data_IF_517748812675
#
_entry.id   IF_517748812675
#
_cell.length_a   1.000
_cell.length_b   1.000
_cell.length_c   1.000
_cell.angle_alpha   90.00
_cell.angle_beta   90.00
_cell.angle_gamma   90.00
#
_symmetry.space_group_name_H-M   'P 1'
#
loop_
_entity.id
_entity.type
_entity.pdbx_description
1 polymer ?
#
# COMPACT_ATOMS: atom_id res chain seq x y z
N UNK A 1 2.51 12.85 -0.07
CA UNK A 1 2.13 13.22 1.50
C UNK A 1 0.35 13.12 1.25
N UNK A 2 -0.63 13.20 0.45
CA UNK A 2 -1.88 12.74 0.68
C UNK A 2 -2.25 11.26 0.89
N UNK A 3 -1.21 10.31 0.21
CA UNK A 3 -1.77 8.94 0.63
C UNK A 3 -0.74 8.55 2.05
N UNK A 4 -0.06 9.19 2.48
CA UNK A 4 0.45 9.28 3.82
C UNK A 4 -0.59 9.52 4.66
N UNK A 5 -0.89 11.47 4.79
CA UNK A 5 -2.22 11.58 5.58
C UNK A 5 -3.40 10.74 5.58
N UNK A 6 -3.82 10.29 4.23
CA UNK A 6 -4.93 9.15 4.28
C UNK A 6 -4.71 7.69 5.51
N UNK A 7 -3.49 7.17 5.20
CA UNK A 7 -3.54 6.10 5.87
C UNK A 7 -3.17 6.61 7.32
N UNK A 8 -2.41 7.61 7.86
CA UNK A 8 -2.39 8.39 9.39
C UNK A 8 -3.94 8.25 9.91
N UNK A 9 -5.06 9.21 8.83
CA UNK A 9 -6.04 9.72 9.38
C UNK A 9 -7.01 7.77 9.58
N UNK A 10 -7.33 6.92 8.76
CA UNK A 10 -7.85 6.02 9.16
C UNK A 10 -7.05 5.13 10.69
N UNK A 11 -5.98 5.43 10.75
CA UNK A 11 -5.78 4.68 11.84
C UNK A 11 -6.43 5.68 12.77
N UNK A 12 -6.07 6.94 12.94
CA UNK A 12 -6.63 8.02 13.97
C UNK A 12 -8.06 7.72 14.38
N UNK A 13 -8.78 7.25 13.12
CA UNK A 13 -10.07 6.67 13.10
C UNK A 13 -10.51 5.50 13.87
N UNK A 14 -9.78 4.78 13.94
CA UNK A 14 -9.75 3.49 15.23
C UNK A 14 -9.57 2.31 14.19
N UNK A 15 -8.84 2.25 13.04
CA UNK A 15 -8.76 1.39 12.34
C UNK A 15 -7.75 0.33 12.65
N UNK A 16 -7.83 -1.12 12.72
CA UNK A 16 -6.79 -1.70 13.08
C UNK A 16 -5.73 -2.41 12.35
N UNK A 17 -6.11 -2.31 10.69
CA UNK A 17 -5.35 -2.61 9.53
C UNK A 17 -5.55 -1.13 8.56
N UNK A 18 -4.94 -1.23 7.77
CA UNK A 18 -5.06 -0.36 6.08
C UNK A 18 -4.23 -1.21 5.52
N UNK A 19 -4.93 -1.26 4.26
CA UNK A 19 -4.42 -1.96 3.08
C UNK A 19 -3.79 -0.74 2.00
N UNK A 20 -3.08 -1.10 1.88
CA UNK A 20 -2.07 0.18 0.47
C UNK A 20 -2.34 -1.14 -0.73
N UNK A 21 -2.81 -0.15 -1.62
CA UNK A 21 -2.61 -1.20 -3.24
C UNK A 21 -2.41 -0.36 -4.43
N UNK A 22 -1.48 -0.51 -5.39
CA UNK A 22 -0.94 -0.41 -6.49
C UNK A 22 -0.05 -1.32 -7.47
N UNK A 23 -0.45 -0.33 -8.27
CA UNK A 23 0.23 -1.46 -9.60
C UNK A 23 0.97 -0.38 -10.39
N UNK A 24 1.94 -1.59 -11.26
CA UNK A 24 2.82 -0.72 -12.50
C UNK A 24 3.64 0.36 -11.51
N UNK A 25 3.89 1.13 -12.08
CA UNK A 25 4.80 2.39 -11.73
C UNK A 25 4.44 3.05 -10.29
N UNK A 26 3.17 2.75 -10.24
CA UNK A 26 3.32 3.22 -8.20
C UNK A 26 3.62 2.32 -7.42
N UNK A 27 3.69 0.98 -7.73
CA UNK A 27 4.39 0.09 -6.71
C UNK A 27 5.42 0.61 -5.84
N UNK A 28 6.48 1.54 -6.34
CA UNK A 28 7.60 2.28 -5.59
C UNK A 28 7.28 3.24 -4.52
N UNK A 29 6.45 4.06 -5.02
CA UNK A 29 5.04 4.73 -4.36
C UNK A 29 4.54 4.59 -3.00
N UNK A 30 3.66 3.13 -3.45
CA UNK A 30 3.51 2.34 -2.54
C UNK A 30 4.11 1.96 -1.24
N UNK A 31 5.01 1.61 -1.57
CA UNK A 31 6.35 1.19 -0.59
C UNK A 31 7.02 2.53 0.15
N UNK A 32 7.15 3.50 -0.41
CA UNK A 32 7.42 4.80 -0.08
C UNK A 32 6.20 5.52 1.17
N UNK A 33 5.03 5.08 0.48
CA UNK A 33 3.88 5.54 1.81
C UNK A 33 3.94 5.25 2.81
N UNK A 34 4.19 3.46 2.83
CA UNK A 34 3.89 2.59 3.99
C UNK A 34 5.65 2.88 4.57
N UNK A 35 6.38 2.94 4.25
CA UNK A 35 7.80 3.45 4.94
C UNK A 35 7.46 4.62 5.79
N UNK A 36 6.87 5.63 4.70
CA UNK A 36 6.99 6.94 5.52
C UNK A 36 5.97 6.75 7.14
N UNK A 37 5.13 6.06 6.77
CA UNK A 37 3.73 6.10 7.52
C UNK A 37 4.11 5.29 8.68
N UNK A 38 4.97 4.12 8.99
CA UNK A 38 5.66 3.17 9.56
C UNK A 38 6.58 3.25 10.64
N UNK A 39 8.25 4.48 9.77
CA UNK A 39 9.14 5.04 10.22
C UNK A 39 8.82 6.43 10.86
N UNK A 40 8.00 7.13 10.62
CA UNK A 40 8.05 8.45 10.64
C UNK A 40 7.07 9.35 11.64
N UNK A 41 5.48 8.61 10.98
CA UNK A 41 4.60 9.09 11.54
C UNK A 41 4.10 8.23 13.00
N UNK A 42 4.26 6.60 12.50
CA UNK A 42 3.80 5.86 13.80
C UNK A 42 4.64 4.79 13.54
N UNK A 43 5.79 5.14 14.16
CA UNK A 43 6.95 4.28 14.90
C UNK A 43 6.35 3.07 15.36
N UNK A 44 6.33 3.67 16.39
CA UNK A 44 5.62 2.07 17.51
C UNK A 44 4.35 1.87 17.39
N UNK A 45 3.54 2.40 16.72
CA UNK A 45 2.13 1.91 16.75
C UNK A 45 1.51 1.22 15.33
N UNK A 46 2.48 1.25 14.52
CA UNK A 46 1.90 0.30 13.34
C UNK A 46 2.99 -0.78 12.87
N UNK A 47 2.77 -1.97 11.99
CA UNK A 47 3.64 -2.42 11.92
C UNK A 47 3.42 -3.10 10.52
N UNK A 48 4.37 -4.00 9.82
CA UNK A 48 3.78 -4.30 8.54
C UNK A 48 2.79 -5.63 8.58
N UNK A 49 2.21 -5.88 7.82
CA UNK A 49 1.55 -7.32 8.14
C UNK A 49 1.78 -8.30 6.85
N UNK A 50 0.79 -8.96 6.04
CA UNK A 50 1.03 -9.24 5.35
C UNK A 50 1.29 -8.44 3.87
N UNK A 51 2.43 -8.99 2.83
CA UNK A 51 2.33 -8.33 1.64
C UNK A 51 2.08 -9.54 0.81
N UNK A 52 1.37 -8.87 -0.74
CA UNK A 52 0.61 -9.56 -1.27
C UNK A 52 1.41 -8.70 -2.77
N UNK A 53 1.83 -9.97 -3.75
CA UNK A 53 1.92 -9.45 -5.26
C UNK A 53 1.55 -10.35 -6.20
N UNK A 54 0.82 -9.93 -7.06
CA UNK A 54 0.53 -10.81 -8.19
C UNK A 54 0.75 -9.99 -9.88
N UNK A 55 0.07 -9.98 -10.19
CA UNK A 55 0.24 -9.57 -12.06
C UNK A 55 -1.66 -9.58 -12.57
N UNK A 56 -1.85 -8.91 -12.93
CA UNK A 56 -2.76 -8.37 -13.66
C UNK A 56 -2.89 -8.12 -15.28
N UNK A 57 -3.78 -8.70 -15.96
CA UNK A 57 -4.01 -8.51 -17.20
C UNK A 57 -4.92 -7.82 -17.67
N UNK A 58 -4.24 -6.59 -18.46
CA UNK A 58 -5.07 -5.65 -18.72
C UNK A 58 -4.83 -5.42 -20.24
N UNK A 59 -6.39 -4.91 -20.49
CA UNK A 59 -6.28 -5.01 -22.74
C UNK A 59 -7.14 -6.01 -22.88
N UNK A 60 -6.71 -6.32 -24.25
CA UNK A 60 -7.58 -7.33 -24.59
C UNK A 60 -6.90 -7.34 -26.26
N UNK A 61 -7.45 -8.55 -26.68
CA UNK A 61 -6.70 -9.33 -27.93
C UNK A 61 -5.36 -8.84 -27.72
N UNK A 62 -4.12 -8.49 -29.06
CA UNK A 62 -3.18 -7.98 -29.34
C UNK A 62 -2.80 -6.55 -28.66
N UNK A 63 -3.62 -6.24 -27.73
CA UNK A 63 -2.81 -5.24 -27.00
C UNK A 63 -3.27 -5.35 -25.17
N UNK A 64 -3.44 -6.96 -24.77
CA UNK A 64 -2.94 -6.88 -23.78
C UNK A 64 -1.52 -6.93 -23.01
N UNK A 65 -1.38 -6.86 -21.75
CA UNK A 65 -0.41 -6.37 -20.93
C UNK A 65 -0.39 -6.89 -20.09
N UNK A 66 0.46 -7.67 -19.06
CA UNK A 66 0.87 -7.70 -17.77
C UNK A 66 1.44 -6.60 -16.86
N UNK A 67 0.60 -6.31 -15.52
CA UNK A 67 1.13 -5.05 -15.00
C UNK A 67 1.10 -5.61 -13.27
N UNK A 68 2.38 -5.38 -13.12
CA UNK A 68 2.59 -5.96 -11.66
C UNK A 68 1.80 -5.53 -10.79
N UNK A 69 1.52 -6.24 -9.55
CA UNK A 69 0.34 -5.78 -8.24
C UNK A 69 0.81 -5.94 -7.23
N UNK A 70 0.70 -4.90 -6.47
CA UNK A 70 1.23 -5.19 -4.73
C UNK A 70 0.05 -4.54 -4.15
N UNK A 71 0.08 -5.49 -3.22
CA UNK A 71 -0.95 -4.89 -1.95
C UNK A 71 -0.09 -5.14 -0.20
N UNK A 72 -0.28 -3.98 0.38
CA UNK A 72 0.76 -3.88 1.29
C UNK A 72 -0.47 -3.75 2.78
N UNK A 73 -0.62 -4.19 3.54
CA UNK A 73 -0.61 -4.20 5.22
C UNK A 73 0.02 -3.69 6.21
N UNK A 74 -0.92 -2.68 6.44
CA UNK A 74 -0.69 -2.27 8.20
C UNK A 74 -0.96 -2.69 9.19
N UNK A 75 -0.68 -3.13 9.84
CA UNK A 75 -1.39 -3.20 10.85
C UNK A 75 -1.12 -2.93 12.46
N UNK A 76 -2.11 -2.21 13.52
CA UNK A 76 -1.93 -1.52 14.32
C UNK A 76 -1.17 -2.28 15.63
N UNK A 77 -0.16 -2.20 16.36
CA UNK A 77 0.90 -2.82 17.33
C UNK A 77 0.02 -3.20 18.33
#
# INVERSE_FOLDING_TARGET
>A
MSYVLACVMQFSQGANEVRVVARGRAISKAVDVVEIVRQRFMPDSVKLGEIKIGTETIGSGEDQRNVSTIEIQLVRV
#
